data_IF_351896866346
#
_entry.id   IF_351896866346
#
_cell.length_a   1.000
_cell.length_b   1.000
_cell.length_c   1.000
_cell.angle_alpha   90.00
_cell.angle_beta   90.00
_cell.angle_gamma   90.00
#
_symmetry.space_group_name_H-M   'P 1'
#
loop_
_entity.id
_entity.type
_entity.pdbx_description
1 polymer ?
#
# COMPACT_ATOMS: atom_id res chain seq x y z
N UNK A 1 8.49 10.20 -3.01
CA UNK A 1 9.45 9.41 -4.01
C UNK A 1 8.84 10.24 -5.06
N UNK A 2 7.78 10.64 -5.54
CA UNK A 2 8.49 11.75 -7.12
C UNK A 2 7.21 12.11 -6.48
N UNK A 3 7.05 13.78 -7.51
CA UNK A 3 6.78 14.47 -7.91
C UNK A 3 5.18 14.61 -8.07
N UNK A 4 4.77 13.37 -8.80
CA UNK A 4 3.41 13.27 -9.09
C UNK A 4 2.57 12.57 -7.65
N UNK A 5 3.39 11.91 -6.71
CA UNK A 5 2.55 11.08 -5.81
C UNK A 5 2.70 12.34 -4.67
N UNK A 6 3.40 12.59 -4.71
CA UNK A 6 3.63 14.28 -3.41
C UNK A 6 2.40 15.26 -4.25
N UNK A 7 1.72 15.29 -5.28
CA UNK A 7 1.11 16.18 -5.28
C UNK A 7 -0.19 15.52 -4.94
N UNK A 8 -0.17 14.53 -5.58
CA UNK A 8 -1.41 13.33 -5.52
C UNK A 8 -1.93 13.70 -4.12
N UNK A 9 -0.79 13.09 -3.11
CA UNK A 9 -0.69 13.37 -1.66
C UNK A 9 -1.90 14.58 -1.18
N UNK A 10 -1.06 15.53 -1.78
CA UNK A 10 -1.42 16.95 -1.04
C UNK A 10 -2.78 17.03 -1.88
N UNK A 11 -3.27 16.59 -3.01
CA UNK A 11 -4.67 16.66 -3.33
C UNK A 11 -5.99 15.93 -2.15
N UNK A 12 -4.96 14.78 -1.93
CA UNK A 12 -5.71 13.79 -1.08
C UNK A 12 -6.06 14.56 0.23
N UNK A 13 -5.17 15.39 1.19
CA UNK A 13 -5.60 16.21 2.16
C UNK A 13 -6.24 17.11 1.92
N UNK A 14 -6.03 18.20 0.98
CA UNK A 14 -6.75 19.33 0.67
C UNK A 14 -8.58 18.43 0.60
N UNK A 15 -8.82 17.24 0.12
CA UNK A 15 -10.19 16.89 -0.68
C UNK A 15 -10.75 16.58 1.12
N UNK A 16 -9.62 15.60 1.70
CA UNK A 16 -10.42 15.62 2.58
C UNK A 16 -10.58 16.39 4.05
N UNK A 17 -10.06 17.58 3.85
CA UNK A 17 -10.60 18.46 4.63
C UNK A 17 -11.71 19.17 4.28
N UNK A 18 -12.35 19.16 2.93
CA UNK A 18 -13.16 19.63 2.59
C UNK A 18 -14.73 18.41 2.83
N UNK A 19 -14.15 17.55 3.38
CA UNK A 19 -15.07 16.17 3.60
C UNK A 19 -15.36 16.74 5.33
N UNK A 20 -14.67 17.19 6.10
CA UNK A 20 -14.67 17.55 7.36
C UNK A 20 -13.62 16.28 8.19
N UNK A 21 -12.64 16.01 7.02
CA UNK A 21 -11.65 14.68 7.49
C UNK A 21 -10.66 15.37 7.34
N UNK A 22 -9.42 16.51 7.92
CA UNK A 22 -8.51 17.00 8.01
C UNK A 22 -7.44 15.99 8.03
N UNK A 23 -6.44 15.76 7.38
CA UNK A 23 -5.37 15.01 7.35
C UNK A 23 -4.48 15.59 7.11
N UNK A 24 -2.87 14.96 7.24
CA UNK A 24 -1.60 15.73 6.73
C UNK A 24 -1.78 14.68 5.35
N UNK A 25 -0.45 15.33 4.29
CA UNK A 25 -0.83 14.54 3.39
C UNK A 25 -0.11 13.08 3.39
N UNK A 26 -0.39 12.01 3.07
CA UNK A 26 0.11 10.71 3.03
C UNK A 26 1.47 10.69 2.49
N UNK A 27 2.11 10.02 2.95
CA UNK A 27 3.71 9.90 2.48
C UNK A 27 4.02 8.44 1.90
N UNK A 28 4.63 8.65 0.38
CA UNK A 28 4.65 7.05 0.07
C UNK A 28 6.15 6.42 0.25
N UNK A 29 6.42 5.62 0.61
CA UNK A 29 7.85 5.42 0.92
C UNK A 29 8.55 4.40 -0.21
N UNK A 30 9.69 4.78 -0.99
CA UNK A 30 9.99 3.95 -2.20
C UNK A 30 9.99 2.57 -1.83
N UNK A 31 10.35 2.00 -0.71
CA UNK A 31 10.74 0.74 -0.73
C UNK A 31 9.26 0.30 -0.40
N UNK A 32 8.48 0.70 0.52
CA UNK A 32 6.89 0.20 0.95
C UNK A 32 6.51 0.17 -0.56
N UNK A 33 6.56 0.96 -1.26
CA UNK A 33 5.86 1.31 -3.10
C UNK A 33 6.21 -0.26 -3.64
N UNK A 34 7.51 0.35 -3.89
CA UNK A 34 8.33 -1.38 -4.16
C UNK A 34 7.55 -2.76 -4.15
N UNK A 35 7.23 -3.01 -2.67
CA UNK A 35 6.74 -4.20 -1.80
C UNK A 35 5.20 -3.94 -2.02
N UNK A 36 4.30 -2.84 -2.57
CA UNK A 36 3.19 -3.20 -2.89
C UNK A 36 2.73 -3.40 -4.84
N UNK A 37 3.72 -2.94 -5.21
CA UNK A 37 3.76 -3.53 -6.61
C UNK A 37 3.62 -5.00 -6.63
N UNK A 38 5.04 -5.33 -5.90
CA UNK A 38 5.42 -6.77 -6.15
C UNK A 38 4.01 -7.54 -5.53
N UNK A 39 3.73 -7.08 -4.25
CA UNK A 39 1.89 -7.55 -3.86
C UNK A 39 0.92 -7.35 -4.94
N UNK A 40 0.66 -6.40 -5.68
CA UNK A 40 -0.25 -6.67 -6.63
C UNK A 40 -0.12 -7.20 -7.59
N UNK A 41 0.76 -7.28 -7.89
CA UNK A 41 1.11 -7.96 -9.26
C UNK A 41 0.98 -9.61 -9.09
N UNK A 42 1.34 -10.07 -8.01
CA UNK A 42 0.96 -11.60 -7.64
C UNK A 42 -0.58 -11.93 -7.20
N UNK A 43 -1.56 -10.70 -7.04
CA UNK A 43 -2.40 -10.62 -6.96
C UNK A 43 -3.02 -10.37 -7.83
N UNK A 44 -2.79 -10.22 -9.16
CA UNK A 44 -3.07 -10.09 -10.58
C UNK A 44 -2.92 -11.28 -11.15
N UNK A 45 -1.73 -12.16 -11.06
CA UNK A 45 -1.81 -13.20 -11.86
C UNK A 45 -2.40 -14.43 -11.12
N UNK A 46 -2.18 -14.14 -9.96
CA UNK A 46 -3.04 -15.52 -9.35
C UNK A 46 -4.38 -15.35 -8.97
N UNK A 47 -5.03 -13.98 -9.00
CA UNK A 47 -6.60 -14.07 -9.09
C UNK A 47 -6.99 -13.87 -10.50
N UNK A 48 -7.73 -12.24 -10.35
CA UNK A 48 -8.37 -11.54 -11.31
C UNK A 48 -7.34 -10.30 -10.90
N UNK A 49 -7.19 -9.75 -12.58
CA UNK A 49 -6.40 -8.41 -12.60
C UNK A 49 -6.82 -7.29 -11.94
N UNK A 50 -8.28 -7.34 -11.90
CA UNK A 50 -9.07 -5.98 -11.26
C UNK A 50 -9.08 -5.81 -9.64
N UNK A 51 -8.34 -7.11 -9.18
CA UNK A 51 -8.33 -7.28 -7.70
C UNK A 51 -7.31 -6.68 -7.18
N UNK A 52 -6.08 -5.98 -8.30
CA UNK A 52 -5.04 -5.86 -7.82
C UNK A 52 -5.07 -4.34 -6.97
N UNK A 53 -5.52 -3.28 -7.97
CA UNK A 53 -5.98 -1.84 -7.20
C UNK A 53 -6.60 -2.16 -5.88
N UNK A 54 -7.73 -2.94 -5.61
CA UNK A 54 -8.30 -3.18 -4.37
C UNK A 54 -7.64 -3.99 -3.13
N UNK A 55 -6.76 -5.00 -3.60
CA UNK A 55 -5.85 -5.11 -3.13
C UNK A 55 -4.57 -4.46 -2.17
N UNK A 56 -4.51 -3.73 -2.81
CA UNK A 56 -3.17 -2.12 -2.84
C UNK A 56 -4.50 -1.60 -1.60
N UNK A 57 -5.98 -1.32 -1.90
CA UNK A 57 -6.32 -0.08 -0.70
C UNK A 57 -6.36 -1.33 0.70
N UNK A 58 -6.72 -2.28 0.19
CA UNK A 58 -6.91 -2.97 1.63
C UNK A 58 -5.61 -3.44 2.34
N UNK A 59 -4.49 -3.42 1.52
CA UNK A 59 -3.43 -3.58 2.32
C UNK A 59 -2.54 -1.92 2.81
N UNK A 60 -3.16 -1.19 2.47
CA UNK A 60 -2.85 0.35 2.78
C UNK A 60 -3.75 0.56 4.19
N UNK A 61 -4.85 0.03 4.12
CA UNK A 61 -5.77 0.29 5.32
C UNK A 61 -5.50 -0.70 6.32
N UNK A 62 -4.73 -1.49 6.32
CA UNK A 62 -4.12 -2.44 7.30
C UNK A 62 -2.64 -1.84 7.78
N UNK A 63 -1.90 -1.17 6.91
CA UNK A 63 -1.38 -0.66 7.38
C UNK A 63 -0.89 0.11 8.14
N UNK A 64 -2.19 1.21 7.62
CA UNK A 64 -2.57 2.40 8.56
C UNK A 64 -3.46 1.99 10.23
N UNK A 65 -3.96 0.94 10.42
CA UNK A 65 -4.01 0.25 11.33
C UNK A 65 -3.67 -0.18 12.71
N UNK A 66 -2.26 -1.12 11.67
CA UNK A 66 -0.73 -1.55 12.06
C UNK A 66 0.03 -0.14 13.02
N UNK A 67 0.25 0.61 11.97
CA UNK A 67 0.55 2.03 12.36
C UNK A 67 0.06 2.90 13.71
N UNK A 68 -1.18 2.73 13.62
CA UNK A 68 -2.21 3.15 15.20
C UNK A 68 -1.87 2.24 16.19
N UNK A 69 -2.30 1.02 16.08
CA UNK A 69 -1.93 -0.14 17.30
C UNK A 69 -0.15 -0.02 17.56
N UNK A 70 0.71 0.28 16.54
CA UNK A 70 1.72 0.15 17.57
C UNK A 70 2.76 1.52 16.44
N UNK A 71 2.50 2.69 16.96
CA UNK A 71 3.37 4.07 16.59
C UNK A 71 5.02 3.91 16.40
N UNK A 72 5.63 2.74 16.99
CA UNK A 72 6.76 2.72 17.12
C UNK A 72 7.48 1.91 15.68
N UNK A 73 6.46 1.47 14.83
CA UNK A 73 6.70 0.79 13.48
C UNK A 73 7.48 1.61 12.69
N UNK A 74 8.48 0.89 11.45
CA UNK A 74 9.31 1.61 11.13
C UNK A 74 8.83 1.44 9.84
N UNK A 75 9.34 2.20 8.29
CA UNK A 75 9.14 1.15 6.75
C UNK A 75 9.54 0.21 6.99
N UNK A 76 10.76 -0.54 7.47
CA UNK A 76 11.28 -1.65 7.21
C UNK A 76 9.87 -2.93 7.90
N UNK A 77 9.59 -2.74 8.95
CA UNK A 77 8.09 -3.58 9.38
C UNK A 77 7.31 -3.80 8.51
N UNK A 78 7.10 -2.23 7.52
CA UNK A 78 5.82 -1.90 7.04
C UNK A 78 6.21 -2.82 5.47
N UNK A 79 7.33 -3.01 5.16
CA UNK A 79 7.87 -3.89 3.66
C UNK A 79 8.17 -5.44 4.23
N UNK A 80 8.40 -5.31 5.31
CA UNK A 80 8.04 -6.88 6.19
C UNK A 80 7.21 -7.91 6.19
N UNK A 81 6.20 -6.84 6.45
CA UNK A 81 4.19 -7.23 6.62
C UNK A 81 3.95 -7.33 5.11
N UNK A 82 4.32 -6.77 4.29
CA UNK A 82 3.86 -7.03 2.44
C UNK A 82 4.65 -8.04 2.17
N UNK A 83 5.70 -8.22 2.75
CA UNK A 83 6.42 -9.43 2.23
C UNK A 83 5.65 -10.60 2.50
N UNK A 84 5.35 -11.19 3.46
CA UNK A 84 4.71 -12.14 4.55
C UNK A 84 3.23 -11.84 4.07
N UNK A 85 2.61 -10.79 3.62
CA UNK A 85 1.41 -11.26 2.91
C UNK A 85 1.26 -11.66 1.71
N UNK A 86 2.27 -11.65 0.96
CA UNK A 86 2.41 -11.64 -0.19
C UNK A 86 2.52 -13.51 -0.50
N UNK A 87 3.40 -13.97 0.73
CA UNK A 87 4.02 -15.35 0.65
C UNK A 87 2.54 -16.34 0.94
N UNK A 88 1.49 -15.55 1.58
CA UNK A 88 -0.07 -15.94 1.97
C UNK A 88 -0.94 -16.54 0.30
N UNK A 89 -0.24 -15.33 -0.44
CA UNK A 89 -1.24 -15.74 -1.36
C UNK A 89 -0.83 -16.86 -2.63
N UNK A 90 -1.88 -17.04 -3.26
CA UNK A 90 -1.33 -18.28 -4.82
C UNK A 90 0.01 -17.56 -5.29
N UNK A 91 0.61 -17.90 -5.49
CA UNK A 91 1.83 -17.91 -6.28
C UNK A 91 2.29 -17.76 -7.96
N UNK A 92 2.31 -16.98 -8.99
CA UNK A 92 2.15 -17.38 -10.19
C UNK A 92 3.33 -18.42 -10.65
N UNK A 93 2.95 -19.68 -11.25
CA UNK A 93 3.65 -20.83 -11.69
C UNK A 93 5.03 -20.44 -12.22
N UNK A 94 5.69 -20.79 -11.21
CA UNK A 94 7.28 -20.60 -11.96
C UNK A 94 7.78 -21.02 -13.45
N UNK A 95 6.65 -22.25 -13.64
CA UNK A 95 7.11 -22.63 -15.35
C UNK A 95 6.24 -21.98 -16.25
N UNK A 96 5.31 -21.08 -15.66
CA UNK A 96 4.36 -20.08 -16.49
C UNK A 96 5.33 -19.37 -17.41
#
# INVERSE_FOLDING_TARGET
MNAFFDQFATRCAEIASRHRAPIDAPHLNAAVARELLDLTRVVARGSERQFAPLAAFVAGQAIDRMMRANPALEDQDIVNFLQELKQTLPQPEASG
#
